data_IF_326823016859
#
_entry.id   IF_326823016859
#
_cell.length_a   1.000
_cell.length_b   1.000
_cell.length_c   1.000
_cell.angle_alpha   90.00
_cell.angle_beta   90.00
_cell.angle_gamma   90.00
#
_symmetry.space_group_name_H-M   'P 1'
#
loop_
_entity.id
_entity.type
_entity.pdbx_description
1 polymer ?
#
# COMPACT_ATOMS: atom_id res chain seq x y z
N UNK A 1 -14.71 -4.18 -5.78
CA UNK A 1 -15.64 -3.47 -6.67
C UNK A 1 -14.75 -3.91 -7.72
N UNK A 2 -14.23 -2.16 -8.71
CA UNK A 2 -13.20 -2.17 -9.12
C UNK A 2 -12.27 -2.24 -8.72
N UNK A 3 -10.86 -2.62 -9.76
CA UNK A 3 -9.64 -1.81 -9.53
C UNK A 3 -9.29 -0.39 -9.06
N UNK A 4 -8.71 -0.22 -8.06
CA UNK A 4 -8.11 1.27 -7.66
C UNK A 4 -7.31 1.82 -8.90
N UNK A 5 -6.63 3.20 -9.05
CA UNK A 5 -5.45 3.29 -9.93
C UNK A 5 -3.97 2.78 -9.78
N UNK A 6 -3.26 2.41 -10.29
CA UNK A 6 -1.95 2.64 -10.15
C UNK A 6 -1.30 3.78 -9.84
N UNK A 7 -0.94 3.92 -8.43
CA UNK A 7 -0.32 4.84 -7.40
C UNK A 7 1.04 4.76 -6.65
N UNK A 8 1.13 5.80 -6.41
CA UNK A 8 2.48 5.56 -5.57
C UNK A 8 2.28 7.29 -4.77
N UNK A 9 3.30 7.33 -3.86
CA UNK A 9 3.39 8.51 -2.58
C UNK A 9 5.06 8.71 -2.10
N UNK A 10 4.37 9.90 -2.25
CA UNK A 10 5.91 10.21 -2.13
C UNK A 10 6.24 10.54 -0.47
N UNK A 11 7.58 10.16 0.03
CA UNK A 11 7.70 10.70 1.83
C UNK A 11 7.48 11.90 2.03
N UNK A 12 8.52 12.41 3.23
CA UNK A 12 7.67 13.22 4.07
C UNK A 12 8.66 14.83 3.12
N UNK A 13 9.88 14.29 2.91
CA UNK A 13 10.71 15.46 2.23
C UNK A 13 10.12 15.51 1.27
N UNK A 14 10.09 15.07 0.09
CA UNK A 14 9.39 15.46 -1.41
C UNK A 14 7.91 16.27 -1.00
N UNK A 15 7.27 15.65 -0.26
CA UNK A 15 5.73 15.96 0.14
C UNK A 15 5.81 17.68 0.80
N UNK A 16 6.88 17.47 1.55
CA UNK A 16 7.19 18.90 2.06
C UNK A 16 7.31 20.34 1.30
N UNK A 17 7.88 19.88 0.23
CA UNK A 17 8.82 20.87 -0.61
C UNK A 17 7.83 20.92 -1.42
N UNK A 18 7.42 20.05 -2.38
CA UNK A 18 6.28 19.85 -3.67
C UNK A 18 4.73 20.12 -3.36
N UNK A 19 3.99 19.66 -1.93
CA UNK A 19 2.93 19.78 -1.56
C UNK A 19 2.81 20.66 -0.58
N UNK A 20 3.50 21.85 -0.84
CA UNK A 20 3.02 22.77 0.61
C UNK A 20 3.17 22.64 1.98
N UNK A 21 4.28 21.23 2.28
CA UNK A 21 4.72 21.39 3.33
C UNK A 21 3.59 20.23 4.20
N UNK A 22 2.61 19.48 3.23
CA UNK A 22 2.14 18.44 3.56
C UNK A 22 3.21 17.19 3.96
N UNK A 23 2.35 16.16 4.26
CA UNK A 23 3.33 14.99 4.99
C UNK A 23 3.33 14.03 3.35
N UNK A 24 3.85 12.93 3.91
CA UNK A 24 4.51 12.12 2.59
C UNK A 24 3.24 10.95 3.08
N UNK A 25 3.22 9.97 2.87
CA UNK A 25 2.16 8.60 2.95
C UNK A 25 2.76 7.48 2.87
N UNK A 26 3.44 6.52 3.96
CA UNK A 26 3.69 5.45 4.09
C UNK A 26 2.01 4.83 4.72
N UNK A 27 1.61 3.44 4.27
CA UNK A 27 0.76 2.87 4.36
C UNK A 27 0.96 1.34 4.71
N UNK A 28 -0.05 0.12 5.03
CA UNK A 28 0.01 -0.81 5.47
C UNK A 28 -1.49 -1.26 4.90
N UNK A 29 -1.27 -2.78 4.81
CA UNK A 29 -3.01 -3.73 4.44
C UNK A 29 -2.84 -5.40 5.46
N UNK A 30 -3.90 -4.76 5.61
CA UNK A 30 -4.26 -5.85 6.74
C UNK A 30 -5.54 -6.89 5.63
N UNK A 31 -5.30 -8.02 4.81
CA UNK A 31 -6.38 -8.88 4.13
C UNK A 31 -7.32 -9.51 4.97
N UNK A 32 -8.25 -8.39 4.75
CA UNK A 32 -9.46 -9.61 5.86
C UNK A 32 -10.20 -10.71 5.20
N UNK A 33 -10.21 -10.56 3.90
CA UNK A 33 -11.04 -11.39 2.83
C UNK A 33 -10.46 -11.17 1.48
N UNK A 34 -10.52 -12.43 0.53
CA UNK A 34 -9.94 -11.60 -0.93
C UNK A 34 -10.56 -13.15 -1.77
N UNK A 35 -11.45 -12.46 -3.05
CA UNK A 35 -11.56 -13.83 -3.58
C UNK A 35 -10.14 -15.19 -4.04
N UNK A 36 -10.61 -15.88 -4.73
CA UNK A 36 -9.81 -17.12 -5.21
C UNK A 36 -8.88 -16.95 -6.04
N UNK A 37 -7.52 -16.74 -5.76
CA UNK A 37 -6.45 -16.37 -6.42
C UNK A 37 -5.87 -14.91 -7.11
N UNK A 38 -6.92 -13.98 -5.90
CA UNK A 38 -6.80 -12.71 -5.62
C UNK A 38 -5.02 -12.25 -5.70
N UNK A 39 -4.79 -10.72 -6.53
CA UNK A 39 -3.43 -10.34 -6.56
C UNK A 39 -3.61 -8.93 -6.28
N UNK A 40 -2.66 -8.23 -5.64
CA UNK A 40 -2.41 -7.08 -5.49
C UNK A 40 -1.25 -6.37 -6.36
N UNK A 41 -1.52 -5.17 -6.76
CA UNK A 41 -0.24 -4.04 -7.65
C UNK A 41 0.62 -3.94 -6.52
N UNK A 42 1.99 -4.36 -6.38
CA UNK A 42 3.01 -4.26 -5.24
C UNK A 42 4.72 -4.56 -5.89
N UNK A 43 5.07 -2.69 -6.54
CA UNK A 43 6.08 -2.31 -7.35
C UNK A 43 5.82 -2.65 -8.86
N UNK A 44 7.29 -2.62 -9.43
CA UNK A 44 7.11 -2.74 -10.72
C UNK A 44 8.36 -3.57 -11.11
N UNK A 45 8.53 -3.71 -12.64
CA UNK A 45 9.54 -4.30 -13.26
C UNK A 45 10.66 -4.06 -13.67
N UNK A 46 10.88 -2.62 -14.30
CA UNK A 46 11.59 -1.33 -14.48
C UNK A 46 12.77 -2.01 -13.64
N UNK A 47 14.00 -1.73 -14.48
CA UNK A 47 15.00 -2.05 -13.52
C UNK A 47 16.02 -0.32 -13.07
N UNK A 48 15.88 0.64 -14.21
CA UNK A 48 16.82 1.84 -14.28
C UNK A 48 15.71 2.77 -14.26
N UNK A 49 15.90 4.14 -14.16
CA UNK A 49 14.90 5.09 -13.91
C UNK A 49 14.63 5.15 -15.58
N UNK A 50 15.53 5.37 -16.14
CA UNK A 50 14.97 5.55 -18.28
C UNK A 50 14.29 4.29 -18.23
N UNK A 51 14.25 3.01 -17.87
CA UNK A 51 13.44 1.97 -18.24
C UNK A 51 12.48 2.21 -17.64
N UNK A 52 11.87 2.77 -16.62
CA UNK A 52 10.56 2.88 -15.43
C UNK A 52 10.11 4.18 -16.91
N UNK A 53 10.97 5.84 -16.83
CA UNK A 53 10.42 6.32 -18.16
C UNK A 53 9.75 5.84 -19.12
N UNK A 54 11.07 5.12 -20.10
CA UNK A 54 9.87 4.52 -21.14
C UNK A 54 8.71 3.53 -21.16
N UNK A 55 8.65 3.01 -19.74
CA UNK A 55 7.54 2.15 -19.81
C UNK A 55 6.77 2.81 -19.52
N UNK A 56 6.53 3.75 -18.45
CA UNK A 56 5.05 5.10 -18.84
C UNK A 56 4.88 5.30 -19.89
N UNK A 57 5.77 6.11 -20.57
CA UNK A 57 5.49 7.22 -21.54
C UNK A 57 5.02 6.37 -23.16
N UNK A 58 5.18 4.74 -22.59
CA UNK A 58 5.25 3.96 -24.51
C UNK A 58 3.97 3.43 -23.71
N UNK A 59 3.32 3.54 -22.23
CA UNK A 59 2.02 2.64 -21.83
C UNK A 59 1.88 0.91 -21.69
N UNK A 60 3.30 0.80 -21.41
CA UNK A 60 3.38 -0.37 -21.33
C UNK A 60 3.48 -1.05 -20.28
N UNK A 61 2.14 -0.79 -19.51
CA UNK A 61 1.63 -1.47 -18.01
C UNK A 61 1.64 -2.59 -17.89
N UNK A 62 1.14 -3.73 -18.65
CA UNK A 62 1.47 -5.11 -18.32
C UNK A 62 2.67 -5.56 -18.40
N UNK A 63 3.89 -5.20 -18.69
CA UNK A 63 5.49 -5.16 -18.51
C UNK A 63 5.68 -4.60 -17.22
N UNK A 64 5.00 -3.09 -17.16
CA UNK A 64 5.63 -2.70 -16.12
C UNK A 64 5.23 -3.16 -14.27
N UNK A 65 3.83 -3.15 -14.47
CA UNK A 65 2.73 -3.56 -13.23
C UNK A 65 3.88 -4.92 -12.42
N UNK A 66 3.69 -5.02 -11.25
CA UNK A 66 4.44 -6.37 -10.77
C UNK A 66 2.98 -6.33 -9.82
N UNK A 67 2.35 -8.06 -10.08
CA UNK A 67 1.34 -8.10 -9.26
C UNK A 67 2.14 -9.43 -8.38
N UNK A 68 1.24 -9.22 -7.19
CA UNK A 68 1.32 -10.78 -6.01
C UNK A 68 0.63 -11.19 -5.54
N UNK A 69 0.25 -12.17 -5.57
CA UNK A 69 -0.40 -13.02 -5.18
C UNK A 69 -1.01 -12.79 -2.88
N UNK A 70 -1.88 -12.84 -2.84
CA UNK A 70 -2.67 -12.70 -1.60
C UNK A 70 -3.88 -13.49 -1.46
N UNK A 71 -3.91 -13.19 0.21
CA UNK A 71 -4.96 -14.30 1.11
C UNK A 71 -4.91 -13.59 2.12
N UNK A 72 -5.96 -13.93 2.87
CA UNK A 72 -6.77 -13.30 3.91
C UNK A 72 -5.63 -14.17 4.88
N UNK A 73 -5.26 -12.51 6.08
CA UNK A 73 -4.08 -13.31 7.00
C UNK A 73 -2.97 -12.26 6.92
N UNK A 74 -2.76 -12.06 5.36
CA UNK A 74 -1.58 -11.22 4.59
C UNK A 74 -1.40 -9.93 5.05
N UNK A 75 -0.23 -9.23 5.63
CA UNK A 75 0.00 -8.12 6.03
C UNK A 75 1.22 -7.61 4.80
N UNK A 76 0.68 -6.39 4.44
CA UNK A 76 1.84 -6.01 3.32
C UNK A 76 1.97 -4.36 3.81
N UNK A 77 3.40 -3.90 3.98
CA UNK A 77 3.35 -2.74 3.78
C UNK A 77 3.66 -1.91 2.83
N UNK A 78 3.44 -0.65 2.53
CA UNK A 78 3.63 -0.03 1.38
C UNK A 78 4.76 1.63 1.77
N UNK A 79 5.81 1.07 1.31
CA UNK A 79 6.52 2.71 2.23
C UNK A 79 6.28 3.50 0.75
N UNK A 80 7.05 4.81 1.23
CA UNK A 80 6.59 5.55 0.44
C UNK A 80 7.69 5.36 -1.15
N UNK A 81 7.28 5.61 -2.44
CA UNK A 81 8.00 5.43 -3.69
C UNK A 81 7.71 3.89 -4.64
N UNK A 82 6.48 3.32 -3.46
CA UNK A 82 6.06 2.00 -3.81
C UNK A 82 5.00 1.83 -4.89
N UNK A 83 5.09 1.77 -6.07
CA UNK A 83 4.21 1.88 -7.39
C UNK A 83 3.02 0.41 -6.35
N UNK A 84 1.59 0.66 -6.22
CA UNK A 84 0.90 -0.16 -5.77
C UNK A 84 -0.78 0.17 -6.17
N UNK A 85 -1.67 -1.18 -6.38
CA UNK A 85 -2.94 -0.63 -6.61
C UNK A 85 -3.82 -1.88 -5.55
N UNK A 86 -4.71 -1.55 -5.01
CA UNK A 86 -5.75 -3.01 -4.37
C UNK A 86 -6.27 -2.95 -5.55
N UNK A 87 -7.18 -4.78 -5.77
CA UNK A 87 -7.61 -4.76 -6.95
C UNK A 87 -8.90 -5.42 -6.91
N UNK A 88 -9.97 -5.42 -7.29
CA UNK A 88 -11.47 -5.75 -6.67
C UNK A 88 -11.48 -7.33 -6.34
N UNK A 89 -12.35 -7.11 -5.48
CA UNK A 89 -12.34 -8.56 -5.13
C UNK A 89 -11.36 -9.08 -3.61
N UNK A 90 -11.12 -7.53 -3.24
CA UNK A 90 -9.90 -7.69 -1.77
C UNK A 90 -10.82 -6.71 -1.23
N UNK A 91 -10.84 -7.53 0.35
CA UNK A 91 -11.30 -6.49 1.88
C UNK A 91 -10.43 -6.66 2.38
N UNK A 92 -9.60 -5.30 2.90
CA UNK A 92 -8.52 -4.98 3.97
C UNK A 92 -8.85 -3.71 4.55
N UNK A 93 -8.18 -3.93 5.56
CA UNK A 93 -7.85 -3.02 6.64
C UNK A 93 -6.58 -1.76 6.49
N UNK A 94 -6.53 -0.79 6.19
CA UNK A 94 -5.61 -0.36 5.22
C UNK A 94 -5.06 1.04 6.90
N UNK A 95 -3.75 0.80 7.02
CA UNK A 95 -3.54 2.36 7.92
C UNK A 95 -2.18 2.75 7.77
N UNK A 96 -2.50 4.12 7.77
CA UNK A 96 -1.58 5.22 6.82
C UNK A 96 -1.21 6.09 7.73
N UNK A 97 -0.08 6.95 7.64
CA UNK A 97 -0.24 8.73 7.65
C UNK A 97 -1.20 9.54 7.30
N UNK A 98 -1.78 10.27 7.96
CA UNK A 98 -2.53 11.31 7.96
C UNK A 98 -1.99 12.64 6.56
N UNK A 99 -1.75 11.68 5.36
CA UNK A 99 -1.98 12.51 4.68
C UNK A 99 -3.04 11.71 3.01
N UNK A 100 -3.24 12.37 2.45
CA UNK A 100 -4.27 12.61 1.11
C UNK A 100 -3.41 12.12 0.08
N UNK A 101 -1.79 12.65 -0.02
CA UNK A 101 -1.58 12.83 -1.98
C UNK A 101 -1.27 11.46 -2.12
N UNK A 102 -1.46 11.45 -3.31
CA UNK A 102 -1.45 10.34 -4.15
C UNK A 102 -1.32 10.75 -5.82
N UNK A 103 0.04 10.30 -6.08
CA UNK A 103 -0.02 10.55 -7.60
C UNK A 103 -0.21 9.37 -8.87
N UNK A 104 -1.36 9.46 -9.19
CA UNK A 104 -1.92 8.22 -10.09
C UNK A 104 -1.09 8.54 -11.49
N UNK A 105 -0.67 7.03 -11.21
CA UNK A 105 0.32 6.57 -12.67
C UNK A 105 -0.54 5.97 -13.68
N UNK A 106 -1.72 5.37 -13.38
CA UNK A 106 -2.50 5.34 -14.49
C UNK A 106 -3.68 4.62 -13.80
N UNK A 107 -5.07 4.97 -14.71
CA UNK A 107 -6.14 4.94 -14.06
C UNK A 107 -7.00 3.69 -15.44
N UNK A 108 -6.41 2.87 -15.91
CA UNK A 108 -6.98 2.43 -17.00
C UNK A 108 -8.20 3.25 -18.02
N UNK A 109 -7.80 3.97 -18.34
CA UNK A 109 -8.46 4.84 -19.54
C UNK A 109 -10.28 5.38 -19.04
N UNK A 110 -10.08 5.23 -17.22
CA UNK A 110 -11.86 5.60 -16.99
C UNK A 110 -12.08 6.53 -16.99
N UNK A 111 -13.52 6.66 -17.57
CA UNK A 111 -13.87 8.06 -17.19
C UNK A 111 -14.95 8.55 -15.91
N UNK A 112 -14.23 8.74 -15.34
CA UNK A 112 -15.28 10.15 -14.23
C UNK A 112 -15.54 11.31 -14.61
N UNK A 113 -16.99 11.12 -14.75
CA UNK A 113 -18.04 13.04 -14.82
C UNK A 113 -17.67 12.58 -16.63
N UNK A 114 -17.60 11.52 -17.11
CA UNK A 114 -17.33 11.75 -19.16
C UNK A 114 -15.42 12.09 -19.44
N UNK A 115 -14.88 12.42 -18.33
CA UNK A 115 -13.53 12.91 -18.17
C UNK A 115 -12.57 11.97 -17.03
N UNK A 116 -11.43 11.28 -18.09
CA UNK A 116 -10.37 10.87 -17.42
C UNK A 116 -9.79 11.79 -16.26
N UNK A 117 -9.50 11.22 -15.51
CA UNK A 117 -8.95 11.17 -14.15
C UNK A 117 -7.26 11.68 -14.21
N UNK A 118 -7.16 12.90 -13.61
CA UNK A 118 -5.74 13.46 -14.00
C UNK A 118 -4.72 12.60 -13.50
N UNK A 119 -4.01 12.14 -14.59
CA UNK A 119 -2.44 11.26 -14.00
C UNK A 119 -1.86 12.88 -13.43
N UNK A 120 -0.61 12.23 -12.63
CA UNK A 120 0.56 12.83 -12.22
C UNK A 120 1.61 11.63 -12.45
N UNK A 121 2.16 11.82 -13.85
CA UNK A 121 3.30 11.13 -14.37
C UNK A 121 4.66 11.95 -14.16
N UNK A 122 5.05 13.24 -13.96
CA UNK A 122 5.78 13.88 -13.45
C UNK A 122 6.73 13.18 -12.05
N UNK A 123 5.59 13.68 -11.13
CA UNK A 123 5.41 13.16 -9.60
C UNK A 123 6.12 12.15 -9.44
N UNK A 124 5.33 11.44 -10.13
CA UNK A 124 5.19 9.79 -10.13
C UNK A 124 6.53 9.24 -10.52
N UNK A 125 7.12 9.58 -11.21
CA UNK A 125 8.77 9.47 -12.17
C UNK A 125 9.49 9.92 -10.73
N UNK A 126 9.51 11.19 -10.34
CA UNK A 126 10.47 11.64 -9.12
C UNK A 126 9.86 10.86 -8.20
N UNK A 127 9.25 10.08 -7.53
CA UNK A 127 9.32 9.27 -6.27
C UNK A 127 9.37 7.94 -6.68
N UNK A 128 8.85 7.43 -7.44
CA UNK A 128 8.96 6.18 -7.58
C UNK A 128 10.35 5.48 -7.24
N UNK A 129 10.45 4.43 -6.21
CA UNK A 129 12.25 3.86 -6.04
C UNK A 129 12.50 2.98 -7.04
N UNK A 130 13.65 2.70 -7.88
CA UNK A 130 14.18 2.20 -8.56
C UNK A 130 15.23 1.75 -8.08
N UNK A 131 15.54 0.53 -8.54
CA UNK A 131 15.01 -0.79 -8.92
C UNK A 131 13.77 -0.99 -7.91
N UNK A 132 12.31 -1.33 -7.90
CA UNK A 132 11.68 -1.47 -6.93
C UNK A 132 11.94 -2.46 -5.75
N UNK A 133 11.55 -2.67 -4.70
CA UNK A 133 11.96 -3.82 -3.53
C UNK A 133 11.92 -5.20 -4.00
N UNK A 134 12.14 -6.03 -3.04
CA UNK A 134 11.52 -7.29 -3.10
C UNK A 134 10.34 -7.09 -2.66
N UNK A 135 9.36 -7.95 -3.76
CA UNK A 135 7.86 -8.15 -2.61
C UNK A 135 7.69 -9.16 -1.34
N UNK A 136 8.93 -9.53 -1.32
CA UNK A 136 9.11 -10.90 -0.45
C UNK A 136 9.24 -9.83 1.19
N UNK A 137 9.77 -8.64 0.81
CA UNK A 137 10.36 -8.00 1.95
C UNK A 137 9.08 -7.20 1.93
N UNK A 138 8.14 -6.92 1.96
CA UNK A 138 6.46 -6.06 2.10
C UNK A 138 5.47 -7.10 2.54
N UNK A 139 5.49 -8.12 2.58
CA UNK A 139 4.45 -9.41 2.90
C UNK A 139 4.83 -10.24 4.17
N UNK A 140 4.24 -10.24 4.85
CA UNK A 140 4.22 -10.87 6.20
C UNK A 140 3.36 -11.73 6.49
N UNK A 141 3.36 -13.20 6.21
CA UNK A 141 1.94 -13.95 6.32
C UNK A 141 1.87 -13.96 7.87
N UNK A 142 0.81 -14.08 8.30
CA UNK A 142 0.32 -14.34 9.47
C UNK A 142 -0.66 -15.13 9.73
N UNK A 143 -0.68 -15.73 11.13
CA UNK A 143 -1.76 -17.18 11.26
C UNK A 143 -2.44 -16.79 12.82
N UNK A 144 -3.72 -17.49 12.92
CA UNK A 144 -4.22 -16.66 13.92
C UNK A 144 -3.65 -17.76 14.80
N UNK A 145 -3.17 -16.87 16.13
CA UNK A 145 -2.91 -17.36 17.56
C UNK A 145 -3.51 -17.17 18.37
N UNK A 146 -4.18 -18.01 19.38
CA UNK A 146 -4.94 -18.00 20.72
C UNK A 146 -4.76 -17.26 21.58
N UNK A 147 -4.72 -16.32 22.28
CA UNK A 147 -4.35 -15.23 23.46
C UNK A 147 -2.83 -14.88 22.93
N UNK A 148 -2.45 -14.03 22.01
CA UNK A 148 -1.43 -13.43 21.39
C UNK A 148 -1.23 -12.36 20.64
N UNK A 149 -0.54 -11.64 21.33
CA UNK A 149 -0.79 -9.65 20.53
C UNK A 149 1.04 -10.33 19.61
N UNK A 150 0.71 -10.17 18.34
CA UNK A 150 1.66 -10.65 17.56
C UNK A 150 1.75 -8.99 16.80
N UNK A 151 3.16 -8.19 16.97
CA UNK A 151 3.45 -6.97 16.62
C UNK A 151 3.66 -7.93 14.91
N UNK A 152 2.78 -7.01 13.89
CA UNK A 152 3.13 -6.96 12.31
C UNK A 152 4.28 -5.80 11.89
N UNK A 153 4.23 -5.02 12.16
CA UNK A 153 5.23 -3.68 11.87
C UNK A 153 5.08 -2.52 12.95
N UNK A 154 6.49 -1.75 13.01
CA UNK A 154 7.03 -0.90 13.74
C UNK A 154 7.86 0.09 12.11
N UNK A 155 6.85 1.17 12.50
CA UNK A 155 8.02 1.87 11.33
C UNK A 155 7.92 3.59 12.55
N UNK A 156 8.39 4.87 11.81
CA UNK A 156 8.57 5.83 12.43
C UNK A 156 6.94 6.81 12.48
N UNK A 157 5.92 6.19 11.97
CA UNK A 157 4.94 6.59 11.94
C UNK A 157 3.75 6.01 12.93
N UNK A 158 3.87 4.53 12.80
CA UNK A 158 2.66 3.85 13.82
C UNK A 158 3.57 2.07 14.06
N UNK A 159 2.90 1.41 15.37
CA UNK A 159 2.87 0.42 15.23
C UNK A 159 2.11 -0.59 15.08
N UNK A 160 1.33 -1.54 14.36
CA UNK A 160 0.57 -2.41 13.85
C UNK A 160 0.57 -3.79 14.78
N UNK A 161 -0.51 -4.16 15.37
CA UNK A 161 -0.91 -5.19 16.02
C UNK A 161 -1.64 -6.11 14.96
N UNK A 162 -1.78 -7.31 15.40
CA UNK A 162 -2.51 -8.43 15.30
C UNK A 162 -3.00 -8.95 17.08
N UNK A 163 -4.04 -8.92 17.41
CA UNK A 163 -4.10 -9.70 18.68
C UNK A 163 -5.23 -10.68 18.24
N UNK A 164 -5.36 -11.80 18.41
CA UNK A 164 -6.40 -12.81 18.51
C UNK A 164 -6.43 -13.03 19.88
N UNK A 165 -7.57 -13.14 20.41
CA UNK A 165 -8.32 -13.01 21.65
C UNK A 165 -9.34 -14.76 21.76
N UNK A 166 -8.89 -15.50 22.23
CA UNK A 166 -10.03 -16.88 22.88
C UNK A 166 -10.49 -16.77 24.06
N UNK A 167 -9.60 -16.19 25.17
CA UNK A 167 -9.93 -16.25 26.82
C UNK A 167 -9.61 -15.03 27.17
N UNK A 168 -8.79 -14.63 27.11
CA UNK A 168 -8.14 -13.56 27.77
C UNK A 168 -6.53 -12.82 27.08
N UNK A 169 -6.50 -11.42 26.79
CA UNK A 169 -5.29 -10.65 26.96
C UNK A 169 -5.31 -9.56 27.20
N UNK A 170 -3.58 -9.61 27.89
CA UNK A 170 -3.98 -7.86 28.88
C UNK A 170 -2.72 -7.68 28.56
N UNK A 171 -2.75 -6.41 28.62
CA UNK A 171 -1.08 -5.70 27.68
C UNK A 171 -1.11 -4.03 28.29
N UNK A 172 -0.19 -3.29 28.39
CA UNK A 172 0.15 -1.98 28.38
C UNK A 172 0.24 -1.65 27.72
N UNK A 173 -0.33 -0.61 27.38
CA UNK A 173 0.74 0.52 26.10
C UNK A 173 0.99 1.74 26.85
N UNK A 174 2.25 2.43 26.04
CA UNK A 174 2.58 3.96 26.91
C UNK A 174 2.53 4.91 25.61
N UNK A 175 1.58 4.96 24.74
CA UNK A 175 1.75 5.58 23.52
C UNK A 175 0.77 6.37 23.84
N UNK A 176 0.42 7.59 23.23
CA UNK A 176 -0.97 8.53 23.26
C UNK A 176 -2.24 8.20 23.38
N UNK A 177 -1.93 7.37 22.42
CA UNK A 177 -3.41 6.55 21.88
C UNK A 177 -3.37 5.24 21.43
N UNK A 178 -4.34 4.78 21.24
CA UNK A 178 -4.59 3.12 20.73
C UNK A 178 -5.72 3.12 19.88
N UNK A 179 -5.84 3.13 18.20
CA UNK A 179 -6.44 2.31 17.99
C UNK A 179 -6.90 1.18 17.49
N UNK A 180 -8.52 0.93 17.71
CA UNK A 180 -8.82 -0.83 18.05
C UNK A 180 -9.68 -0.74 16.87
N UNK A 181 -9.30 -1.81 15.80
CA UNK A 181 -10.80 -2.58 14.85
C UNK A 181 -10.91 -4.13 15.15
N UNK A 182 -12.25 -4.03 15.91
CA UNK A 182 -12.48 -6.04 15.95
C UNK A 182 -12.83 -6.24 14.26
N UNK A 183 -12.61 -7.35 14.17
CA UNK A 183 -12.43 -7.86 12.65
C UNK A 183 -13.33 -8.73 12.70
N UNK A 184 -13.01 -9.52 14.18
CA UNK A 184 -14.18 -11.02 14.14
C UNK A 184 -14.17 -10.78 15.53
N UNK A 185 -15.49 -11.31 15.46
CA UNK A 185 -16.35 -11.07 16.76
C UNK A 185 -17.63 -12.10 16.98
#
# INVERSE_FOLDING_TARGET
>A
KDDLSIQVHPDDAYAKVHENGSLGKTECWFILDCKENATLVVGHNAKTREELEQMIQEGKWKEFIREIPIKPGDFIQIDPGTVHAIKGGTLLLETQQSSDITYRVYDYDRLSGGKPRQLHIAQSIDVITVPAKSAENSVVHTEKKDDVIQQLIQCPYYTVYRIDVEHRVETWQDKPFILMSVVEG
#
